data_IF_745430810078
#
_entry.id   IF_745430810078
#
_cell.length_a   1.000
_cell.length_b   1.000
_cell.length_c   1.000
_cell.angle_alpha   90.00
_cell.angle_beta   90.00
_cell.angle_gamma   90.00
#
_symmetry.space_group_name_H-M   'P 1'
#
loop_
_entity.id
_entity.type
_entity.pdbx_description
1 polymer ?
#
# COMPACT_ATOMS: atom_id res chain seq x y z
N UNK A 1 14.11 8.35 1.56
CA UNK A 1 12.68 9.22 1.20
C UNK A 1 12.16 10.41 2.44
N UNK A 2 12.25 11.87 2.41
CA UNK A 2 12.07 12.64 3.33
C UNK A 2 10.44 12.49 3.84
N UNK A 3 10.08 12.64 4.45
CA UNK A 3 9.58 12.55 6.10
C UNK A 3 8.50 13.82 6.42
N UNK A 4 7.80 14.20 5.83
CA UNK A 4 7.43 15.59 6.64
C UNK A 4 6.06 14.88 7.80
N UNK A 5 6.21 15.95 8.63
CA UNK A 5 4.87 16.12 9.60
C UNK A 5 4.44 17.60 9.03
N UNK A 6 2.64 16.95 9.24
CA UNK A 6 1.95 17.83 8.17
C UNK A 6 0.43 18.41 9.13
N UNK A 7 0.03 19.74 9.36
CA UNK A 7 -1.59 19.48 9.71
C UNK A 7 -2.02 20.79 9.02
N UNK A 8 -3.23 20.74 8.42
CA UNK A 8 -3.88 21.41 8.28
C UNK A 8 -3.87 23.08 9.12
N UNK A 9 -4.45 22.99 10.11
CA UNK A 9 -4.38 23.79 11.35
C UNK A 9 -3.04 24.31 11.60
N UNK A 10 -1.54 24.01 10.67
CA UNK A 10 -0.15 24.73 11.31
C UNK A 10 -0.33 25.18 9.91
N UNK A 11 -0.50 26.12 9.58
CA UNK A 11 0.23 27.08 8.61
C UNK A 11 1.52 27.14 8.09
N UNK A 12 2.50 27.03 8.81
CA UNK A 12 4.47 26.74 9.05
C UNK A 12 4.67 25.49 8.38
N UNK A 13 3.69 23.96 8.62
CA UNK A 13 3.77 23.08 8.36
C UNK A 13 3.25 23.06 6.62
N UNK A 14 2.41 23.90 6.23
CA UNK A 14 1.61 23.84 4.79
C UNK A 14 2.66 24.56 4.27
N UNK A 15 3.50 26.03 4.50
CA UNK A 15 4.38 26.37 3.80
C UNK A 15 5.50 25.01 3.68
N UNK A 16 5.70 24.74 4.85
CA UNK A 16 7.10 23.61 4.41
C UNK A 16 6.33 22.61 3.21
N UNK A 17 5.38 22.07 3.36
CA UNK A 17 5.01 21.44 2.00
C UNK A 17 5.15 21.86 1.01
N UNK A 18 4.52 22.83 0.84
CA UNK A 18 4.65 24.12 -0.11
C UNK A 18 5.70 24.21 -1.40
N UNK A 19 6.97 24.33 -0.13
CA UNK A 19 8.17 24.57 -0.49
C UNK A 19 8.76 22.77 -1.74
N UNK A 20 7.90 21.99 -1.19
CA UNK A 20 7.85 20.77 -2.01
C UNK A 20 7.40 20.53 -3.58
N UNK A 21 6.60 21.25 -3.72
CA UNK A 21 5.65 21.63 -5.02
C UNK A 21 6.15 22.85 -5.72
N UNK A 22 7.25 22.51 -6.65
CA UNK A 22 7.56 23.72 -7.13
C UNK A 22 7.23 24.02 -8.15
N UNK A 23 7.49 25.18 -8.77
CA UNK A 23 7.06 25.52 -10.45
C UNK A 23 7.20 24.38 -11.60
N UNK A 24 6.50 23.92 -12.30
CA UNK A 24 7.01 22.82 -13.45
C UNK A 24 6.63 21.53 -12.78
N UNK A 25 6.06 21.07 -11.75
CA UNK A 25 6.22 19.43 -11.08
C UNK A 25 4.96 19.82 -11.35
N UNK A 26 4.51 18.32 -11.09
CA UNK A 26 3.02 17.63 -11.07
C UNK A 26 3.36 16.57 -9.71
N UNK A 27 2.34 17.21 -8.77
CA UNK A 27 2.06 16.56 -7.20
C UNK A 27 1.11 15.59 -7.31
N UNK A 28 1.17 14.36 -6.96
CA UNK A 28 -0.04 13.48 -7.03
C UNK A 28 -0.58 13.09 -5.49
N UNK A 29 -1.34 13.23 -4.88
CA UNK A 29 -1.73 12.84 -3.49
C UNK A 29 -2.29 11.36 -3.63
N UNK A 30 -1.57 10.66 -2.65
CA UNK A 30 -2.03 9.05 -2.70
C UNK A 30 -1.96 8.32 -1.42
N UNK A 31 -3.15 8.00 -0.78
CA UNK A 31 -3.44 7.39 0.46
C UNK A 31 -5.14 7.48 0.68
N UNK A 32 -4.99 6.40 1.37
CA UNK A 32 -6.54 5.84 1.91
C UNK A 32 -7.69 7.06 1.66
N UNK A 33 -9.17 6.42 2.00
CA UNK A 33 -10.01 7.13 1.86
C UNK A 33 -10.00 8.10 3.45
N UNK A 34 -10.44 9.05 3.25
CA UNK A 34 -10.47 10.00 4.81
C UNK A 34 -9.06 10.14 5.36
N UNK A 35 -7.84 10.14 5.17
CA UNK A 35 -6.72 10.32 5.58
C UNK A 35 -6.68 11.96 5.42
N UNK A 36 -6.75 12.51 4.53
CA UNK A 36 -7.06 14.39 4.99
C UNK A 36 -6.47 14.60 3.16
N UNK A 37 -6.85 13.89 2.34
CA UNK A 37 -5.76 14.50 0.83
C UNK A 37 -6.61 15.58 0.25
N UNK A 38 -7.78 15.52 0.43
CA UNK A 38 -8.59 16.86 -0.16
C UNK A 38 -8.51 18.26 0.72
N UNK A 39 -8.49 18.19 2.04
CA UNK A 39 -7.88 19.21 2.84
C UNK A 39 -6.96 19.23 2.78
N UNK A 40 -5.96 18.76 2.81
CA UNK A 40 -4.18 19.59 1.95
C UNK A 40 -3.99 19.83 0.98
N UNK A 41 -4.82 19.58 0.29
CA UNK A 41 -4.95 20.67 -1.22
C UNK A 41 -5.44 21.48 -0.79
N UNK A 42 -6.63 21.89 -0.52
CA UNK A 42 -7.36 22.70 -0.29
C UNK A 42 -6.70 23.77 0.49
N UNK A 43 -5.66 23.48 1.84
CA UNK A 43 -4.56 24.29 2.82
C UNK A 43 -3.19 24.77 1.53
N UNK A 44 -3.03 23.76 0.74
CA UNK A 44 -2.03 24.19 -0.28
C UNK A 44 -2.27 24.93 -1.24
N UNK A 45 -3.67 25.26 -1.79
CA UNK A 45 -3.96 26.29 -2.73
C UNK A 45 -4.39 27.78 -1.89
N UNK A 46 -5.03 27.43 -0.68
CA UNK A 46 -5.43 28.76 -0.01
C UNK A 46 -6.77 28.91 0.28
N UNK A 47 -7.70 28.19 -0.23
CA UNK A 47 -9.03 28.25 -0.32
C UNK A 47 -9.65 27.03 -0.34
N UNK A 48 -10.92 26.70 0.01
CA UNK A 48 -11.79 25.67 -0.26
C UNK A 48 -12.24 25.67 -1.22
N UNK A 49 -11.48 24.90 -2.21
CA UNK A 49 -11.55 24.29 -3.42
C UNK A 49 -12.15 23.09 -4.08
N UNK A 50 -11.68 21.86 -3.25
CA UNK A 50 -12.47 20.80 -3.02
C UNK A 50 -13.49 20.69 -1.96
N UNK A 51 -14.57 19.77 -2.11
CA UNK A 51 -15.83 19.47 -1.01
C UNK A 51 -15.02 18.98 0.21
N UNK A 52 -15.15 18.91 1.10
CA UNK A 52 -14.84 18.02 2.40
C UNK A 52 -15.58 17.71 3.16
N UNK A 53 -16.25 16.71 3.69
CA UNK A 53 -16.95 16.39 5.35
C UNK A 53 -16.15 15.81 6.33
N UNK A 54 -16.96 16.05 7.31
CA UNK A 54 -16.78 15.54 8.30
C UNK A 54 -16.41 13.98 8.62
N UNK A 55 -15.60 13.26 9.23
CA UNK A 55 -15.34 11.89 9.18
C UNK A 55 -16.47 11.54 9.98
N UNK A 56 -17.50 10.36 9.59
CA UNK A 56 -18.70 9.58 10.07
C UNK A 56 -18.30 9.26 12.03
N UNK A 57 -19.11 9.95 12.91
CA UNK A 57 -18.69 9.69 14.32
C UNK A 57 -19.60 8.57 14.31
N UNK A 58 -19.81 7.71 13.88
CA UNK A 58 -20.37 5.82 13.75
C UNK A 58 -19.52 4.76 13.47
N UNK A 59 -18.61 5.27 12.70
CA UNK A 59 -17.51 4.11 12.36
C UNK A 59 -16.05 4.07 12.13
N UNK A 60 -15.67 5.75 12.05
CA UNK A 60 -14.38 5.93 12.33
C UNK A 60 -13.91 6.03 10.59
N UNK A 61 -14.66 4.79 9.58
CA UNK A 61 -14.51 5.42 7.60
C UNK A 61 -14.99 6.91 7.60
N UNK A 62 -14.38 7.58 6.65
CA UNK A 62 -13.99 8.65 5.69
C UNK A 62 -15.09 7.78 4.78
N UNK A 63 -16.18 9.12 5.25
CA UNK A 63 -17.04 9.64 3.64
C UNK A 63 -17.12 9.96 2.74
N UNK A 64 -16.72 9.25 1.74
CA UNK A 64 -16.38 9.60 0.11
C UNK A 64 -16.73 11.17 -0.04
N UNK A 65 -16.45 11.86 -0.43
CA UNK A 65 -16.68 13.47 -0.97
C UNK A 65 -15.94 13.82 -1.98
N UNK A 66 -14.79 13.57 -1.79
CA UNK A 66 -14.12 13.20 -3.29
C UNK A 66 -13.92 12.28 -4.30
N UNK A 67 -15.41 11.79 -5.76
CA UNK A 67 -15.76 11.05 -6.35
C UNK A 67 -14.94 10.95 -7.71
N UNK A 68 -13.86 12.12 -8.01
CA UNK A 68 -13.56 12.30 -9.12
C UNK A 68 -11.83 12.80 -8.91
N UNK A 69 -10.84 12.51 -10.20
CA UNK A 69 -9.66 13.22 -10.07
C UNK A 69 -9.67 14.61 -10.72
N UNK A 70 -9.58 15.15 -9.82
CA UNK A 70 -9.23 17.00 -10.09
C UNK A 70 -7.53 17.28 -10.04
N UNK A 71 -7.75 18.46 -11.17
CA UNK A 71 -6.46 18.34 -11.42
C UNK A 71 -6.69 20.45 -11.21
N UNK A 72 -5.48 20.87 -10.25
CA UNK A 72 -5.60 22.14 -9.97
C UNK A 72 -4.12 23.01 -9.77
N UNK A 73 -4.13 23.96 -10.44
CA UNK A 73 -3.19 24.34 -10.86
C UNK A 73 -2.83 25.35 -9.70
N UNK A 74 -1.84 25.25 -8.97
CA UNK A 74 -1.05 26.40 -8.03
C UNK A 74 -0.81 27.41 -9.26
N UNK A 75 -1.33 28.72 -8.25
CA UNK A 75 -0.41 30.28 -9.00
C UNK A 75 0.61 30.30 -9.14
N UNK A 76 1.54 30.49 -10.11
CA UNK A 76 3.43 30.36 -9.92
C UNK A 76 4.02 29.36 -9.31
N UNK A 77 3.29 27.97 -9.48
CA UNK A 77 3.55 27.05 -8.57
C UNK A 77 3.38 25.34 -9.52
N UNK A 78 3.04 24.08 -8.76
CA UNK A 78 2.86 23.16 -9.12
C UNK A 78 1.53 23.21 -9.64
N UNK A 79 0.99 21.82 -10.16
CA UNK A 79 -0.11 21.53 -10.54
C UNK A 79 -0.36 19.80 -9.34
N UNK A 80 -1.45 20.41 -8.70
CA UNK A 80 -1.54 19.17 -7.79
C UNK A 80 -2.83 18.33 -8.34
N UNK A 81 -2.58 17.42 -8.42
CA UNK A 81 -3.85 16.07 -8.25
C UNK A 81 -4.46 15.54 -7.52
N UNK A 82 -5.66 15.69 -7.04
CA UNK A 82 -6.05 14.78 -5.88
C UNK A 82 -6.79 13.82 -6.83
N UNK A 83 -6.57 12.47 -5.95
CA UNK A 83 -7.03 11.29 -6.25
C UNK A 83 -8.09 10.96 -5.72
N UNK A 84 -9.36 9.98 -5.66
CA UNK A 84 -10.09 9.82 -4.95
C UNK A 84 -9.50 8.67 -4.14
N UNK A 85 -9.55 8.54 -2.72
CA UNK A 85 -8.47 7.51 -1.88
C UNK A 85 -8.92 6.40 -2.65
N UNK A 86 -7.84 6.05 -2.66
CA UNK A 86 -7.59 4.26 -3.33
C UNK A 86 -8.17 3.56 -2.21
N UNK A 87 -9.21 2.32 -2.23
CA UNK A 87 -9.53 1.78 -1.76
C UNK A 87 -8.60 0.30 -0.97
N UNK A 88 -7.87 -0.17 -2.66
CA UNK A 88 -6.88 -0.65 -2.67
C UNK A 88 -6.06 -1.35 -3.40
N UNK A 89 -4.86 -1.24 -3.38
CA UNK A 89 -3.54 -1.16 -4.25
C UNK A 89 -3.65 -3.15 -4.75
N UNK A 90 -4.12 -3.05 -5.97
CA UNK A 90 -3.85 -4.40 -6.55
C UNK A 90 -2.14 -4.65 -6.99
N UNK A 91 -1.73 -5.51 -6.08
CA UNK A 91 -0.48 -6.03 -6.56
C UNK A 91 -0.56 -6.58 -7.87
N UNK A 92 -0.54 -5.92 -9.13
CA UNK A 92 -0.28 -6.94 -10.19
C UNK A 92 1.10 -7.15 -10.61
N UNK A 93 1.58 -7.08 -10.02
CA UNK A 93 3.02 -7.11 -10.10
C UNK A 93 3.83 -8.80 -9.61
N UNK A 94 3.72 -9.60 -10.76
CA UNK A 94 4.07 -10.85 -10.51
C UNK A 94 5.21 -11.42 -10.37
N UNK A 95 6.35 -10.02 -10.19
CA UNK A 95 7.68 -10.04 -9.79
C UNK A 95 7.90 -9.64 -8.46
N UNK A 96 8.44 -11.19 -7.82
CA UNK A 96 9.04 -11.15 -6.73
C UNK A 96 10.11 -10.34 -6.21
N UNK A 97 11.30 -9.97 -7.43
CA UNK A 97 12.69 -9.39 -7.28
C UNK A 97 12.18 -7.82 -7.44
N UNK A 98 10.64 -7.13 -7.56
CA UNK A 98 10.54 -5.85 -7.46
C UNK A 98 10.12 -5.64 -6.28
N UNK A 99 9.40 -6.50 -5.54
CA UNK A 99 8.55 -6.69 -4.27
C UNK A 99 9.81 -6.18 -3.24
N UNK A 100 11.28 -6.99 -3.51
CA UNK A 100 11.99 -7.63 -2.34
C UNK A 100 12.95 -6.14 -2.27
N UNK A 101 13.01 -5.66 -3.89
CA UNK A 101 13.68 -4.74 -4.29
C UNK A 101 13.53 -3.39 -3.22
N UNK A 102 12.00 -3.01 -3.42
CA UNK A 102 11.17 -2.06 -3.30
C UNK A 102 11.16 -1.93 -1.57
N UNK A 103 11.70 -2.93 -0.55
CA UNK A 103 11.46 -3.27 0.79
C UNK A 103 12.60 -3.22 0.88
N UNK A 104 14.28 -3.37 0.32
CA UNK A 104 15.22 -3.09 0.61
C UNK A 104 15.71 -5.65 0.93
N UNK A 105 15.00 -5.96 0.65
CA UNK A 105 15.41 -7.05 1.36
C UNK A 105 15.86 -8.06 0.07
N UNK A 106 16.23 -7.62 -1.22
CA UNK A 106 16.54 -8.27 -2.64
C UNK A 106 18.05 -9.16 -2.06
N UNK A 107 18.99 -8.04 -1.50
CA UNK A 107 20.37 -7.79 -1.21
C UNK A 107 20.32 -9.45 0.00
N UNK A 108 19.19 -9.61 1.04
CA UNK A 108 19.16 -10.59 1.91
C UNK A 108 19.12 -11.71 1.15
N UNK A 109 17.71 -11.21 0.28
CA UNK A 109 17.22 -13.05 -0.57
C UNK A 109 18.58 -13.95 -1.22
N UNK A 110 18.90 -13.36 -1.65
CA UNK A 110 20.52 -13.36 -2.45
C UNK A 110 21.83 -14.59 -1.71
N UNK A 111 21.31 -14.38 -0.22
CA UNK A 111 22.54 -15.03 0.52
C UNK A 111 21.93 -15.89 1.38
N UNK A 112 20.57 -16.52 0.75
CA UNK A 112 19.56 -17.26 1.03
C UNK A 112 19.82 -18.65 0.54
N UNK A 113 20.16 -19.68 1.53
CA UNK A 113 21.08 -21.07 1.46
C UNK A 113 20.55 -21.50 -0.06
N UNK A 114 18.65 -21.38 0.32
CA UNK A 114 17.83 -21.91 -1.37
C UNK A 114 17.66 -20.89 -2.01
N UNK A 115 17.34 -21.33 -3.42
CA UNK A 115 16.25 -20.21 -4.40
C UNK A 115 15.21 -19.99 -4.44
N UNK A 116 14.53 -21.11 -3.96
CA UNK A 116 13.15 -20.95 -3.53
C UNK A 116 12.72 -20.51 -2.09
N UNK A 117 13.81 -20.09 -1.17
CA UNK A 117 12.87 -19.81 -0.10
C UNK A 117 12.13 -18.48 0.09
N UNK A 118 11.31 -19.40 0.72
CA UNK A 118 10.18 -18.46 1.31
C UNK A 118 10.46 -17.48 2.37
N UNK A 119 11.26 -17.45 3.35
CA UNK A 119 11.94 -16.84 4.38
C UNK A 119 10.93 -16.87 5.94
N UNK A 120 9.83 -18.54 5.31
CA UNK A 120 8.99 -18.58 7.36
C UNK A 120 9.44 -19.21 7.73
N UNK A 121 10.59 -19.94 7.64
CA UNK A 121 10.65 -21.32 8.70
C UNK A 121 12.47 -21.76 8.28
N UNK A 122 12.95 -21.70 6.78
CA UNK A 122 13.89 -22.62 6.57
C UNK A 122 15.16 -22.16 7.29
N UNK A 123 16.10 -23.61 7.17
CA UNK A 123 17.34 -23.22 7.90
C UNK A 123 18.53 -22.32 7.01
N UNK A 124 19.21 -21.63 7.61
CA UNK A 124 20.08 -20.75 6.71
C UNK A 124 19.63 -20.21 5.85
N UNK A 125 18.76 -19.36 6.83
CA UNK A 125 17.32 -18.29 5.48
C UNK A 125 18.37 -16.53 5.87
N UNK A 126 19.41 -16.04 5.59
CA UNK A 126 19.60 -14.59 5.46
C UNK A 126 18.61 -13.72 5.78
N UNK A 127 17.88 -13.90 5.34
CA UNK A 127 15.86 -13.27 5.84
C UNK A 127 16.02 -13.22 7.31
N UNK A 128 15.57 -14.43 7.54
CA UNK A 128 15.34 -14.64 9.00
C UNK A 128 16.48 -14.67 9.97
N UNK A 129 18.06 -14.51 9.67
CA UNK A 129 18.54 -14.15 10.08
C UNK A 129 18.77 -12.54 10.78
N UNK A 130 18.75 -12.18 9.42
CA UNK A 130 18.64 -10.32 9.94
C UNK A 130 17.66 -9.81 10.47
N UNK A 131 16.38 -10.60 10.95
CA UNK A 131 15.40 -10.17 11.29
C UNK A 131 15.94 -10.98 12.61
N UNK A 132 16.55 -11.51 13.45
CA UNK A 132 16.99 -12.00 14.59
C UNK A 132 18.28 -11.29 15.29
N UNK A 133 19.05 -10.56 13.95
CA UNK A 133 19.59 -9.38 14.65
C UNK A 133 19.29 -8.38 14.45
N UNK A 134 18.61 -8.02 13.93
CA UNK A 134 17.88 -6.48 14.39
C UNK A 134 18.29 -5.84 12.73
N UNK A 135 19.07 -6.27 12.05
CA UNK A 135 19.29 -5.69 10.64
C UNK A 135 17.77 -5.16 9.33
N UNK A 136 17.48 -6.17 9.90
CA UNK A 136 15.80 -6.26 9.38
C UNK A 136 14.59 -5.83 10.53
N UNK A 137 14.04 -4.83 10.10
CA UNK A 137 13.04 -4.72 11.14
C UNK A 137 11.95 -5.15 10.89
N UNK A 138 10.68 -6.00 11.73
CA UNK A 138 9.76 -6.68 11.91
C UNK A 138 8.30 -6.01 11.08
N UNK A 139 8.67 -4.95 11.38
CA UNK A 139 7.65 -4.32 10.50
C UNK A 139 7.78 -4.44 8.76
N UNK A 140 9.29 -4.23 8.58
CA UNK A 140 9.58 -4.41 6.90
C UNK A 140 9.62 -6.22 6.62
N UNK A 141 9.87 -6.75 7.19
CA UNK A 141 9.57 -8.49 7.01
C UNK A 141 8.10 -8.83 6.96
N UNK A 142 7.02 -8.38 7.96
CA UNK A 142 6.01 -8.64 7.75
C UNK A 142 5.15 -8.19 6.60
N UNK A 143 5.46 -7.02 6.35
CA UNK A 143 5.16 -6.25 5.01
C UNK A 143 5.43 -7.02 3.74
N UNK A 144 6.85 -7.25 4.00
CA UNK A 144 7.09 -8.46 2.60
C UNK A 144 6.81 -9.30 2.92
N UNK A 145 6.12 -10.19 3.82
CA UNK A 145 5.58 -11.73 3.47
C UNK A 145 3.96 -11.50 3.25
N UNK A 146 3.16 -10.10 3.69
CA UNK A 146 2.39 -9.80 2.99
C UNK A 146 2.12 -9.56 1.87
N UNK A 147 2.82 -8.98 1.40
CA UNK A 147 2.71 -8.53 -0.08
C UNK A 147 3.20 -9.26 -1.26
N UNK A 148 4.13 -10.51 -0.63
CA UNK A 148 4.68 -11.49 -1.33
C UNK A 148 3.44 -12.39 -1.46
N UNK A 149 2.35 -12.73 -0.36
CA UNK A 149 1.25 -13.80 -0.24
C UNK A 149 0.23 -12.79 -1.35
N UNK A 150 -0.07 -11.53 -1.46
CA UNK A 150 -0.68 -11.22 -2.13
C UNK A 150 -0.79 -11.09 -3.27
N UNK A 151 0.54 -10.86 -4.04
CA UNK A 151 1.25 -10.85 -5.35
C UNK A 151 0.95 -12.35 -5.78
N UNK A 152 1.90 -13.59 -5.15
CA UNK A 152 1.26 -14.96 -5.15
C UNK A 152 -0.89 -15.36 -5.83
N UNK A 153 -1.25 -14.35 -4.83
CA UNK A 153 -2.71 -14.86 -5.24
C UNK A 153 -3.46 -13.74 -6.20
N UNK A 154 -2.99 -13.13 -6.77
CA UNK A 154 -3.61 -11.97 -7.93
C UNK A 154 -2.64 -12.83 -9.26
N UNK A 155 -1.13 -13.41 -9.28
CA UNK A 155 -0.70 -14.24 -10.46
C UNK A 155 -1.24 -15.31 -10.85
N UNK A 156 -2.26 -16.12 -9.83
CA UNK A 156 -2.63 -17.26 -10.90
C UNK A 156 -3.83 -16.92 -11.60
N UNK A 157 -3.40 -17.87 -12.76
CA UNK A 157 -4.71 -17.05 -13.82
C UNK A 157 -6.04 -17.84 -13.42
N UNK A 158 -7.23 -17.28 -14.16
CA UNK A 158 -8.88 -17.43 -14.24
C UNK A 158 -8.48 -19.27 -13.47
N UNK A 159 -7.94 -20.02 -14.82
CA UNK A 159 -7.97 -21.50 -14.97
C UNK A 159 -7.61 -21.99 -13.80
N UNK A 160 -6.29 -21.84 -13.33
CA UNK A 160 -5.48 -22.16 -11.66
C UNK A 160 -6.23 -21.83 -10.63
N UNK A 161 -7.23 -20.64 -10.64
CA UNK A 161 -8.44 -20.05 -9.17
C UNK A 161 -9.19 -21.42 -9.30
N UNK A 162 -9.56 -21.66 -10.83
CA UNK A 162 -10.74 -22.26 -11.12
C UNK A 162 -10.54 -23.93 -10.51
N UNK A 163 -9.34 -24.23 -10.87
CA UNK A 163 -8.90 -25.71 -10.73
C UNK A 163 -8.46 -25.79 -9.15
N UNK A 164 -8.53 -24.35 -8.51
CA UNK A 164 -7.71 -24.86 -6.68
C UNK A 164 -9.09 -24.52 -6.22
N UNK A 165 -9.85 -23.98 -6.72
CA UNK A 165 -11.36 -23.89 -5.85
C UNK A 165 -12.21 -25.50 -6.31
N UNK A 166 -12.07 -25.90 -7.65
CA UNK A 166 -12.59 -27.37 -7.91
C UNK A 166 -12.10 -28.56 -6.38
N UNK A 167 -10.68 -28.02 -6.60
CA UNK A 167 -9.93 -29.32 -5.60
C UNK A 167 -10.06 -28.92 -4.12
N UNK A 168 -10.27 -27.71 -4.00
CA UNK A 168 -10.60 -27.54 -2.33
C UNK A 168 -12.29 -27.50 -1.77
N UNK A 169 -13.06 -27.23 -3.29
CA UNK A 169 -14.32 -27.90 -2.57
C UNK A 169 -14.31 -29.55 -2.69
N UNK A 170 -13.99 -30.23 -3.41
CA UNK A 170 -13.83 -31.81 -3.26
C UNK A 170 -13.20 -32.42 -2.08
N UNK A 171 -11.91 -31.78 -1.38
CA UNK A 171 -11.31 -31.95 -0.16
C UNK A 171 -12.67 -31.77 0.72
N UNK A 172 -13.07 -30.63 0.75
CA UNK A 172 -14.35 -29.87 1.87
C UNK A 172 -15.55 -31.39 1.88
N UNK A 173 -16.06 -31.20 0.64
CA UNK A 173 -17.33 -32.37 0.31
C UNK A 173 -16.74 -33.85 1.46
N UNK A 174 -15.55 -34.14 0.74
CA UNK A 174 -14.91 -35.55 1.47
C UNK A 174 -15.01 -35.26 2.95
N UNK A 175 -14.19 -34.48 3.90
CA UNK A 175 -14.36 -34.06 5.12
C UNK A 175 -15.83 -33.99 5.65
N UNK A 176 -16.74 -33.61 5.22
CA UNK A 176 -17.71 -33.05 5.64
C UNK A 176 -18.78 -34.93 5.62
N UNK A 177 -18.43 -35.65 4.29
CA UNK A 177 -19.45 -37.06 4.48
C UNK A 177 -18.13 -37.98 5.46
N UNK A 178 -17.14 -37.74 5.38
CA UNK A 178 -16.27 -38.70 6.66
C UNK A 178 -16.75 -38.32 8.04
N UNK A 179 -17.15 -36.86 8.02
CA UNK A 179 -18.01 -36.83 9.70
C UNK A 179 -18.82 -37.12 9.85
N UNK A 180 -19.98 -37.14 8.71
CA UNK A 180 -21.33 -37.98 8.60
C UNK A 180 -21.11 -38.95 8.97
N UNK A 181 -20.30 -40.06 8.70
CA UNK A 181 -20.70 -41.57 9.30
C UNK A 181 -19.87 -41.56 10.65
#
# INVERSE_FOLDING_TARGET
>A
MPIIKTSIYDSRSIEKLKAHAKEGETVVFIGSSGVGKSSLVNALYGSELLATSSLSDFSGKGRHTSTRREMILLEDSAVLIDTPGVREFEITVDDNELLSSVLDVSALEKNCKFKDCTHTGEPDCAVAEALSNGSLSEGVYESYLKLRKESQHFSKSEYERRKHEKSFSKMVNEVVRIKKK
#
